data_IF_411295743600
#
_entry.id   IF_411295743600
#
_cell.length_a   1.000
_cell.length_b   1.000
_cell.length_c   1.000
_cell.angle_alpha   90.00
_cell.angle_beta   90.00
_cell.angle_gamma   90.00
#
_symmetry.space_group_name_H-M   'P 1'
#
loop_
_entity.id
_entity.type
_entity.pdbx_description
1 polymer ?
#
# COMPACT_ATOMS: atom_id res chain seq x y z
N UNK A 1 -7.83 29.47 35.33
CA UNK A 1 -6.81 28.32 35.00
C UNK A 1 -7.46 27.00 34.27
N UNK A 2 -8.88 26.96 34.18
CA UNK A 2 -10.06 25.71 33.48
C UNK A 2 -9.81 26.34 32.08
N UNK A 3 -9.48 27.67 31.33
CA UNK A 3 -9.23 27.99 30.06
C UNK A 3 -7.72 27.61 29.47
N UNK A 4 -6.78 27.77 30.38
CA UNK A 4 -5.59 27.36 29.77
C UNK A 4 -5.30 25.90 29.22
N UNK A 5 -6.23 24.83 30.41
CA UNK A 5 -5.94 23.82 30.36
C UNK A 5 -7.27 22.81 29.14
N UNK A 6 -7.99 23.42 28.53
CA UNK A 6 -8.46 23.27 27.53
C UNK A 6 -7.94 23.60 26.36
N UNK A 7 -7.39 24.80 26.24
CA UNK A 7 -6.14 24.91 25.12
C UNK A 7 -5.50 24.10 24.91
N UNK A 8 -4.61 23.85 25.53
CA UNK A 8 -3.61 22.60 25.56
C UNK A 8 -4.36 21.03 24.98
N UNK A 9 -5.10 20.77 25.61
CA UNK A 9 -5.86 19.50 25.07
C UNK A 9 -6.61 19.77 23.89
N UNK A 10 -6.53 20.70 23.34
CA UNK A 10 -7.22 21.15 21.99
C UNK A 10 -5.80 20.90 21.43
N UNK A 11 -4.84 21.64 21.67
CA UNK A 11 -3.39 21.59 21.04
C UNK A 11 -2.65 20.13 20.83
N UNK A 12 -2.93 19.10 22.22
CA UNK A 12 -2.55 18.26 21.96
C UNK A 12 -3.55 17.26 20.63
N UNK A 13 -4.58 17.52 20.46
CA UNK A 13 -5.49 16.78 19.72
C UNK A 13 -5.46 17.25 18.15
N UNK A 14 -4.61 18.33 17.97
CA UNK A 14 -4.57 18.66 16.89
C UNK A 14 -3.24 18.41 16.45
N UNK A 15 -2.16 18.08 17.29
CA UNK A 15 -1.18 17.68 17.04
C UNK A 15 -0.99 15.72 16.78
N UNK A 16 -2.17 15.16 17.74
CA UNK A 16 -2.20 14.01 17.37
C UNK A 16 -2.73 13.45 16.00
N UNK A 17 -3.85 14.43 15.82
CA UNK A 17 -4.28 14.00 14.15
C UNK A 17 -3.02 14.20 13.14
N UNK A 18 -2.35 15.42 13.34
CA UNK A 18 -1.80 15.67 12.23
C UNK A 18 -0.55 14.22 12.22
N UNK A 19 0.20 13.89 13.65
CA UNK A 19 0.72 12.31 13.23
C UNK A 19 0.20 11.31 12.68
N UNK A 20 -0.88 11.32 13.10
CA UNK A 20 -1.72 10.39 12.20
C UNK A 20 -2.23 10.04 10.66
N UNK A 21 -2.52 11.74 10.46
CA UNK A 21 -2.27 11.97 8.78
C UNK A 21 -0.39 11.49 8.04
N UNK A 22 0.43 12.34 8.84
CA UNK A 22 1.65 11.96 8.32
C UNK A 22 1.88 10.29 8.30
N UNK A 23 1.65 9.70 9.03
CA UNK A 23 1.91 8.25 9.14
C UNK A 23 1.24 7.50 8.19
N UNK A 24 -0.54 7.99 8.12
CA UNK A 24 -1.14 7.34 6.79
C UNK A 24 -0.35 7.48 5.70
N UNK A 25 -0.15 8.98 5.22
CA UNK A 25 0.48 9.24 4.57
C UNK A 25 1.73 8.29 3.88
N UNK A 26 2.97 8.42 4.53
CA UNK A 26 3.76 7.99 4.59
C UNK A 26 3.76 6.05 3.85
N UNK A 27 3.04 5.72 5.19
CA UNK A 27 2.30 4.02 5.15
C UNK A 27 1.74 3.75 3.44
N UNK A 28 0.87 5.11 3.10
CA UNK A 28 0.57 5.02 1.27
C UNK A 28 1.68 4.78 0.21
N UNK A 29 2.34 6.12 0.50
CA UNK A 29 4.00 5.80 -0.33
C UNK A 29 4.76 4.57 -0.18
N UNK A 30 5.01 4.12 0.77
CA UNK A 30 5.56 2.78 0.89
C UNK A 30 5.49 1.98 -0.13
N UNK A 31 3.51 1.71 0.21
CA UNK A 31 3.40 0.50 -0.89
C UNK A 31 2.90 1.39 -1.76
N UNK A 32 2.53 2.16 -2.47
CA UNK A 32 2.88 2.76 -3.70
C UNK A 32 3.60 2.47 -4.58
N UNK A 33 5.34 2.95 -3.70
CA UNK A 33 6.15 2.56 -4.74
C UNK A 33 6.81 1.02 -4.61
N UNK A 34 6.30 0.29 -3.79
CA UNK A 34 6.74 -1.70 -3.82
C UNK A 34 5.35 -1.65 -5.17
N UNK A 35 4.32 -1.51 -5.31
CA UNK A 35 3.67 -2.05 -6.19
C UNK A 35 3.82 -1.22 -7.41
N UNK A 36 4.41 -0.23 -7.41
CA UNK A 36 4.74 0.43 -9.05
C UNK A 36 5.44 -0.34 -9.79
N UNK A 37 6.62 -1.14 -9.33
CA UNK A 37 7.94 -1.83 -9.91
C UNK A 37 6.95 -2.85 -10.44
N UNK A 38 5.59 -3.58 -9.66
CA UNK A 38 5.15 -4.77 -10.55
C UNK A 38 3.74 -4.85 -11.18
N UNK A 39 3.29 -3.47 -11.26
CA UNK A 39 2.26 -3.13 -12.14
C UNK A 39 2.86 -2.49 -13.49
N UNK A 40 4.01 -2.29 -13.24
CA UNK A 40 4.15 -1.32 -14.79
C UNK A 40 5.08 -1.90 -15.30
N UNK A 41 5.74 -3.00 -14.82
CA UNK A 41 6.60 -3.64 -15.76
C UNK A 41 6.21 -5.32 -16.05
N UNK A 42 5.24 -5.95 -15.43
CA UNK A 42 4.69 -7.03 -15.62
C UNK A 42 3.89 -7.37 -16.41
N UNK A 43 4.03 -8.16 -17.86
CA UNK A 43 3.73 -8.47 -19.36
C UNK A 43 2.42 -9.12 -19.23
N UNK A 44 2.40 -9.68 -18.01
CA UNK A 44 0.49 -10.28 -17.99
C UNK A 44 -0.14 -9.22 -17.84
N UNK A 45 -0.19 -8.45 -16.75
CA UNK A 45 -0.93 -7.66 -17.04
C UNK A 45 -0.85 -6.67 -17.90
N UNK A 46 0.12 -6.26 -18.72
CA UNK A 46 0.22 -5.40 -20.11
C UNK A 46 -0.58 -6.14 -21.16
N UNK A 47 -0.45 -7.42 -21.14
CA UNK A 47 -1.53 -8.25 -21.97
C UNK A 47 -3.06 -7.86 -21.85
N UNK A 48 -3.27 -8.15 -20.68
CA UNK A 48 -5.01 -8.02 -20.20
C UNK A 48 -5.10 -6.36 -20.23
N UNK A 49 -4.63 -5.52 -19.30
CA UNK A 49 -5.41 -4.47 -19.39
C UNK A 49 -4.45 -3.50 -19.87
N UNK A 50 -3.81 -3.56 -20.93
CA UNK A 50 -3.07 -2.77 -21.51
C UNK A 50 -2.10 -1.97 -20.79
N UNK A 51 -1.92 -0.61 -21.06
CA UNK A 51 -1.08 0.40 -20.17
C UNK A 51 -1.75 1.00 -19.29
N UNK A 52 -1.05 0.26 -17.87
CA UNK A 52 -1.80 0.69 -16.90
C UNK A 52 -1.72 2.48 -16.70
N UNK A 53 -2.66 3.18 -16.80
CA UNK A 53 -2.53 4.46 -16.36
C UNK A 53 -2.29 4.98 -14.70
N UNK A 54 -3.41 4.59 -14.14
CA UNK A 54 -3.57 4.85 -12.40
C UNK A 54 -3.97 3.06 -11.76
N UNK A 55 -3.74 3.02 -10.98
CA UNK A 55 -4.21 1.87 -10.05
C UNK A 55 -5.27 2.88 -8.83
N UNK A 56 -5.74 1.62 -7.85
CA UNK A 56 -6.49 2.08 -6.69
C UNK A 56 -5.90 0.96 -5.72
N UNK A 57 -5.13 0.95 -4.30
CA UNK A 57 -5.30 0.46 -3.24
C UNK A 57 -6.61 0.40 -2.63
N UNK A 58 -7.52 -1.25 -2.59
CA UNK A 58 -8.93 -0.73 -2.08
C UNK A 58 -8.17 -1.59 -0.88
N UNK A 59 -7.56 -2.78 -0.52
CA UNK A 59 -7.45 -3.12 0.65
C UNK A 59 -5.93 -3.86 0.49
N UNK A 60 -5.21 -3.75 1.81
CA UNK A 60 -3.87 -4.56 1.93
C UNK A 60 -3.71 -5.09 3.45
N UNK A 61 -3.26 -6.09 3.42
CA UNK A 61 -2.64 -6.71 4.66
C UNK A 61 -1.46 -7.43 5.02
N UNK A 62 -0.95 -7.80 5.82
CA UNK A 62 0.43 -8.10 5.91
C UNK A 62 0.13 -9.41 7.36
N UNK A 63 0.77 -10.21 6.62
CA UNK A 63 0.84 -11.76 6.98
C UNK A 63 2.49 -12.44 7.65
N UNK A 64 2.49 -12.42 8.73
CA UNK A 64 3.79 -12.84 8.62
C UNK A 64 3.62 -14.90 9.28
N UNK A 65 4.68 -15.45 9.17
CA UNK A 65 4.94 -16.79 8.94
C UNK A 65 5.64 -16.95 10.23
N UNK A 66 5.60 -18.18 10.98
CA UNK A 66 6.95 -18.37 12.44
C UNK A 66 8.32 -18.47 11.83
N UNK A 67 9.07 -18.28 10.46
CA UNK A 67 9.69 -18.37 9.87
C UNK A 67 10.41 -17.27 9.23
N UNK A 68 9.45 -16.02 9.80
CA UNK A 68 9.60 -14.72 9.49
C UNK A 68 9.66 -14.18 7.85
N UNK A 69 8.98 -15.14 7.15
CA UNK A 69 8.35 -14.36 6.28
C UNK A 69 7.39 -13.66 5.96
N UNK A 70 7.74 -12.00 5.09
CA UNK A 70 6.65 -11.50 5.12
C UNK A 70 5.84 -11.63 3.65
N UNK A 71 4.06 -11.28 4.27
CA UNK A 71 3.79 -12.01 3.13
C UNK A 71 2.45 -10.43 3.53
N UNK A 72 2.73 -9.79 1.80
CA UNK A 72 2.06 -8.39 1.36
C UNK A 72 0.85 -9.17 0.60
N UNK A 73 -0.55 -8.44 1.02
CA UNK A 73 -1.50 -8.89 0.06
C UNK A 73 -2.39 -7.59 -0.09
N UNK A 74 -2.47 -7.86 -1.39
CA UNK A 74 -3.08 -6.32 -2.28
C UNK A 74 -4.50 -6.17 -2.79
N UNK A 75 -5.36 -5.98 -2.65
CA UNK A 75 -6.42 -5.84 -3.75
C UNK A 75 -6.57 -4.62 -4.29
N UNK A 76 -6.32 -4.52 -5.34
CA UNK A 76 -5.92 -3.52 -6.64
C UNK A 76 -6.95 -3.31 -7.43
N UNK A 77 -7.20 -2.52 -8.02
CA UNK A 77 -8.10 -1.83 -9.02
C UNK A 77 -7.27 -1.02 -10.01
N UNK A 78 -7.04 -1.33 -11.57
CA UNK A 78 -6.64 -1.10 -12.11
C UNK A 78 -7.21 -0.33 -13.46
N UNK A 79 -6.66 0.83 -14.11
CA UNK A 79 -6.88 1.60 -15.18
C UNK A 79 -6.31 1.53 -16.10
N UNK A 80 -6.29 0.66 -16.81
CA UNK A 80 -5.23 0.52 -18.23
C UNK A 80 -6.46 0.79 -19.25
N UNK A 81 -5.33 1.12 -19.97
CA UNK A 81 -5.98 1.18 -21.85
C UNK A 81 -7.17 0.65 -22.29
N UNK A 82 -6.85 -0.89 -22.12
CA UNK A 82 -7.64 -1.69 -23.01
C UNK A 82 -9.01 -2.13 -21.78
N UNK A 83 -8.42 -2.20 -20.55
CA UNK A 83 -9.73 -2.53 -20.17
C UNK A 83 -9.57 -1.58 -18.09
N UNK A 84 -10.44 -1.87 -17.67
CA UNK A 84 -10.05 -1.96 -15.84
C UNK A 84 -10.74 -2.68 -15.45
N UNK A 85 -10.28 -3.15 -13.93
CA UNK A 85 -10.41 -4.46 -13.62
C UNK A 85 -9.88 -4.82 -11.99
N UNK A 86 -10.07 -5.38 -11.36
CA UNK A 86 -9.47 -6.16 -9.93
C UNK A 86 -9.00 -7.06 -10.17
N UNK A 87 -7.35 -7.31 -9.73
CA UNK A 87 -6.32 -7.63 -9.54
C UNK A 87 -6.11 -7.74 -7.82
N UNK A 88 -5.59 -9.34 -7.50
CA UNK A 88 -4.87 -9.49 -6.07
C UNK A 88 -3.66 -9.49 -6.59
N UNK A 89 -2.78 -9.02 -5.61
CA UNK A 89 -1.73 -8.74 -5.65
C UNK A 89 -0.46 -9.39 -4.52
N UNK A 90 -0.13 -10.76 -4.35
CA UNK A 90 0.42 -10.74 -3.09
C UNK A 90 2.33 -10.96 -3.67
N UNK A 91 3.16 -10.16 -2.75
CA UNK A 91 3.85 -10.51 -2.59
C UNK A 91 4.88 -11.04 -1.27
N UNK A 92 5.57 -11.69 -1.40
CA UNK A 92 6.53 -12.67 -0.57
C UNK A 92 8.05 -11.31 -0.02
N UNK A 93 8.47 -11.81 1.10
CA UNK A 93 9.74 -11.14 1.07
C UNK A 93 10.44 -12.70 2.16
N UNK A 94 11.31 -13.42 1.49
CA UNK A 94 12.13 -14.72 2.33
C UNK A 94 13.20 -13.88 2.80
N UNK A 95 13.55 -13.65 4.22
CA UNK A 95 14.63 -13.71 5.09
C UNK A 95 15.74 -13.27 4.37
N UNK A 96 15.92 -14.18 3.36
CA UNK A 96 17.80 -14.28 2.82
C UNK A 96 17.36 -13.12 1.31
N UNK A 97 16.67 -13.11 1.36
CA UNK A 97 16.28 -12.21 -0.45
C UNK A 97 16.06 -10.59 -0.22
N UNK A 98 16.96 -9.98 -0.79
CA UNK A 98 16.88 -7.96 -0.83
C UNK A 98 15.66 -7.93 -1.44
N UNK A 99 14.68 -9.13 -2.50
CA UNK A 99 14.05 -8.65 -3.15
C UNK A 99 12.53 -9.55 -2.93
N UNK A 100 11.20 -8.85 -3.54
CA UNK A 100 10.35 -9.09 -3.60
C UNK A 100 9.66 -10.26 -4.54
N UNK A 101 9.76 -11.58 -4.17
CA UNK A 101 8.64 -12.62 -4.90
C UNK A 101 7.35 -12.13 -5.27
N UNK A 102 6.38 -12.13 -6.74
CA UNK A 102 5.46 -11.89 -6.33
C UNK A 102 4.41 -12.70 -7.20
N UNK A 103 3.26 -12.68 -6.98
CA UNK A 103 1.84 -13.68 -7.58
C UNK A 103 0.95 -12.12 -7.92
N UNK A 104 0.39 -12.76 -8.79
CA UNK A 104 -1.09 -12.16 -9.51
C UNK A 104 -1.95 -12.75 -9.71
N UNK A 105 -3.22 -12.75 -8.78
CA UNK A 105 -4.63 -13.71 -9.20
C UNK A 105 -5.79 -12.45 -9.36
#
# INVERSE_FOLDING_TARGET
MKYLYKKNILCGIVIIFCLVSIFEYISARVHSNRIDSVLFYDQSLESEYGKIRRYKIKKWSRTFDDFGTHWLHYQLYLYGDKRNGQVWLTMEKKPDQSKFTYKIE
#
